data_IF_724697126544
#
_entry.id   IF_724697126544
#
_cell.length_a   1.000
_cell.length_b   1.000
_cell.length_c   1.000
_cell.angle_alpha   90.00
_cell.angle_beta   90.00
_cell.angle_gamma   90.00
#
_symmetry.space_group_name_H-M   'P 1'
#
loop_
_entity.id
_entity.type
_entity.pdbx_description
1 polymer ?
#
# COMPACT_ATOMS: atom_id res chain seq x y z
N UNK A 1 32.54 -4.17 -31.68
CA UNK A 1 32.42 -4.30 -30.50
C UNK A 1 31.66 -3.37 -29.26
N UNK A 2 31.68 -2.02 -29.86
CA UNK A 2 30.67 -0.76 -29.93
C UNK A 2 28.95 -1.66 -29.82
N UNK A 3 28.77 -1.80 -30.80
CA UNK A 3 27.13 -2.54 -31.39
C UNK A 3 26.88 -3.61 -30.40
N UNK A 4 27.68 -4.83 -29.57
CA UNK A 4 27.84 -5.60 -29.30
C UNK A 4 27.15 -5.20 -27.53
N UNK A 5 27.64 -4.31 -27.23
CA UNK A 5 27.84 -3.53 -25.70
C UNK A 5 26.83 -3.25 -25.43
N UNK A 6 25.96 -2.33 -26.89
CA UNK A 6 25.12 -1.24 -26.74
C UNK A 6 24.06 -2.77 -26.40
N UNK A 7 24.08 -3.50 -27.20
CA UNK A 7 22.78 -4.72 -27.49
C UNK A 7 22.87 -5.52 -26.00
N UNK A 8 23.73 -5.54 -25.32
CA UNK A 8 23.90 -6.18 -24.08
C UNK A 8 23.48 -5.17 -22.96
N UNK A 9 23.20 -4.00 -22.74
CA UNK A 9 23.17 -3.24 -21.82
C UNK A 9 21.77 -2.95 -22.06
N UNK A 10 21.18 -3.23 -23.51
CA UNK A 10 19.61 -2.74 -23.89
C UNK A 10 19.09 -4.05 -23.05
N UNK A 11 19.46 -5.30 -23.07
CA UNK A 11 18.94 -6.48 -22.85
C UNK A 11 18.83 -6.74 -21.11
N UNK A 12 20.11 -5.97 -20.19
CA UNK A 12 19.48 -5.52 -19.00
C UNK A 12 18.59 -4.89 -18.58
N UNK A 13 18.18 -3.79 -19.27
CA UNK A 13 17.27 -3.19 -18.88
C UNK A 13 16.17 -3.92 -19.27
N UNK A 14 15.99 -4.54 -19.58
CA UNK A 14 14.31 -5.32 -19.85
C UNK A 14 13.99 -6.37 -18.50
N UNK A 15 14.67 -6.32 -17.55
CA UNK A 15 14.16 -7.06 -16.49
C UNK A 15 13.94 -6.37 -14.89
N UNK A 16 13.48 -4.90 -15.47
CA UNK A 16 12.58 -4.85 -14.23
C UNK A 16 10.92 -5.75 -14.81
N UNK A 17 11.01 -7.00 -14.55
CA UNK A 17 9.15 -7.02 -14.70
C UNK A 17 9.46 -6.95 -13.02
N UNK A 18 7.82 -6.32 -13.09
CA UNK A 18 7.01 -6.30 -11.93
C UNK A 18 6.75 -7.55 -11.28
N UNK A 19 7.45 -7.85 -10.29
CA UNK A 19 6.84 -9.08 -10.09
C UNK A 19 5.55 -9.00 -9.07
N UNK A 20 4.64 -9.61 -9.68
CA UNK A 20 3.15 -9.76 -8.89
C UNK A 20 3.51 -10.71 -7.44
N UNK A 21 2.44 -10.34 -6.42
CA UNK A 21 2.49 -10.73 -5.29
C UNK A 21 1.37 -11.56 -5.60
N UNK A 22 1.25 -12.97 -5.04
CA UNK A 22 -0.12 -13.71 -4.56
C UNK A 22 0.05 -14.30 -3.04
N UNK A 23 -1.16 -13.59 -2.51
CA UNK A 23 -1.36 -13.45 -1.31
C UNK A 23 -2.42 -14.49 -0.97
N UNK A 24 -2.53 -15.50 -0.04
CA UNK A 24 -3.83 -16.56 0.12
C UNK A 24 -4.31 -15.59 1.65
N UNK A 25 -5.39 -15.59 1.35
CA UNK A 25 -5.91 -14.89 2.37
C UNK A 25 -6.89 -16.07 3.60
N UNK A 26 -7.19 -16.08 4.42
CA UNK A 26 -7.51 -16.88 5.92
C UNK A 26 -9.12 -17.71 5.25
N UNK A 27 -9.93 -16.92 4.15
CA UNK A 27 -10.49 -17.95 3.25
C UNK A 27 -10.18 -18.51 2.27
N UNK A 28 -8.93 -18.66 1.95
CA UNK A 28 -8.32 -19.60 1.33
C UNK A 28 -8.41 -19.06 -0.11
N UNK A 29 -9.01 -17.95 -0.21
CA UNK A 29 -8.30 -17.20 -1.37
C UNK A 29 -6.99 -16.43 -1.95
N UNK A 30 -6.78 -16.89 -3.44
CA UNK A 30 -5.58 -16.20 -3.80
C UNK A 30 -6.07 -14.93 -4.03
N UNK A 31 -5.33 -13.92 -3.63
CA UNK A 31 -5.49 -12.05 -4.22
C UNK A 31 -3.68 -12.05 -4.86
N UNK A 32 -3.30 -11.88 -5.76
CA UNK A 32 -2.89 -10.71 -6.71
C UNK A 32 -2.82 -9.83 -6.82
N UNK A 33 -1.62 -9.37 -6.56
CA UNK A 33 -1.36 -8.00 -6.61
C UNK A 33 0.06 -7.25 -7.57
N UNK A 34 -0.27 -6.79 -8.60
CA UNK A 34 0.61 -6.75 -9.81
C UNK A 34 1.91 -5.63 -9.20
N UNK A 35 1.12 -4.81 -8.26
CA UNK A 35 2.73 -3.84 -7.21
C UNK A 35 2.07 -4.38 -6.20
N UNK A 36 2.96 -4.02 -4.99
CA UNK A 36 3.28 -4.09 -3.77
C UNK A 36 2.22 -2.86 -3.46
N UNK A 37 0.94 -2.64 -2.80
CA UNK A 37 -0.07 -1.02 -2.77
C UNK A 37 1.33 -0.13 -2.01
N UNK A 38 0.27 0.86 -2.46
CA UNK A 38 1.27 2.43 -2.22
C UNK A 38 0.09 3.19 -1.20
N UNK A 39 -1.00 2.76 -1.34
CA UNK A 39 -2.08 3.84 -0.67
C UNK A 39 -2.85 3.13 0.30
N UNK A 40 -2.75 3.15 0.95
CA UNK A 40 -3.56 2.58 2.36
C UNK A 40 -4.66 3.46 3.14
N UNK A 41 -5.38 2.77 3.05
CA UNK A 41 -6.55 3.14 4.48
C UNK A 41 -6.47 2.13 5.24
N UNK A 42 -6.32 2.46 6.98
CA UNK A 42 -6.87 1.47 7.74
C UNK A 42 -7.72 1.86 8.59
N UNK A 43 -8.68 1.28 9.17
CA UNK A 43 -9.79 1.33 9.90
C UNK A 43 -9.59 0.72 11.21
N UNK A 44 -8.78 0.40 11.83
CA UNK A 44 -8.79 0.51 13.34
C UNK A 44 -7.05 0.91 13.87
N UNK A 45 -7.32 1.59 14.83
CA UNK A 45 -6.06 1.93 15.48
C UNK A 45 -4.87 0.62 15.58
N UNK A 46 -5.11 -0.63 15.68
CA UNK A 46 -4.23 -1.69 16.08
C UNK A 46 -4.00 -1.97 14.56
N UNK A 47 -4.18 -1.47 13.34
CA UNK A 47 -3.59 -1.70 11.95
C UNK A 47 -2.97 -1.05 11.70
N UNK A 48 -3.52 0.76 12.11
CA UNK A 48 -2.66 1.67 11.87
C UNK A 48 -1.12 1.25 11.90
N UNK A 49 -1.32 1.56 13.43
CA UNK A 49 0.46 1.01 14.59
C UNK A 49 1.23 -0.38 13.84
N UNK A 50 0.33 -1.07 12.95
CA UNK A 50 0.96 -2.76 12.17
C UNK A 50 2.01 -1.99 10.90
N UNK A 51 1.01 -1.17 10.52
CA UNK A 51 1.59 -0.65 9.14
C UNK A 51 2.63 0.43 9.08
N UNK A 52 2.86 1.30 10.58
CA UNK A 52 3.95 1.70 10.66
C UNK A 52 4.95 1.16 11.51
N UNK A 53 4.92 0.26 12.13
CA UNK A 53 5.94 -0.56 12.98
C UNK A 53 5.96 -1.47 11.79
N UNK A 54 5.64 -1.66 10.40
CA UNK A 54 6.16 -2.44 9.35
C UNK A 54 6.86 -0.97 8.79
N UNK A 55 7.54 -0.52 9.07
CA UNK A 55 7.92 0.63 8.25
C UNK A 55 6.96 1.14 7.22
N UNK A 56 6.12 1.55 6.96
CA UNK A 56 5.05 1.71 5.99
C UNK A 56 4.32 2.51 6.14
N UNK A 57 4.04 3.78 7.24
CA UNK A 57 3.75 4.73 7.36
C UNK A 57 3.07 5.90 6.70
N UNK A 58 4.56 5.93 6.18
CA UNK A 58 3.54 7.15 4.82
C UNK A 58 3.00 6.59 3.28
N UNK A 59 2.90 5.42 3.81
CA UNK A 59 1.62 4.71 2.62
C UNK A 59 -0.05 5.29 2.90
N UNK A 60 0.32 4.86 4.20
CA UNK A 60 -1.41 5.60 5.15
C UNK A 60 -2.06 6.76 4.35
N UNK A 61 -3.03 7.05 3.44
CA UNK A 61 -3.80 7.87 2.86
C UNK A 61 -4.66 8.48 4.04
N UNK A 62 -5.24 7.56 4.83
CA UNK A 62 -6.58 7.78 5.22
C UNK A 62 -6.43 6.80 6.47
N UNK A 63 -6.53 7.77 7.62
CA UNK A 63 -7.32 6.31 8.64
C UNK A 63 -8.33 6.87 9.52
N UNK A 64 -8.96 5.52 10.29
CA UNK A 64 -10.03 5.84 11.64
C UNK A 64 -10.34 7.12 11.95
N UNK A 65 -11.33 7.27 13.18
CA UNK A 65 -11.56 8.63 13.61
C UNK A 65 -10.52 8.35 14.75
N UNK A 66 -10.19 7.19 15.88
CA UNK A 66 -9.23 6.60 16.75
C UNK A 66 -8.14 6.94 16.73
N UNK A 67 -7.36 6.49 15.70
CA UNK A 67 -6.41 6.40 15.57
C UNK A 67 -5.37 7.81 15.38
N UNK A 68 -4.08 7.50 16.80
CA UNK A 68 -3.87 8.64 17.14
C UNK A 68 -2.32 8.29 17.52
N UNK A 69 -1.53 7.40 16.74
CA UNK A 69 -0.07 6.70 17.12
C UNK A 69 0.38 6.31 15.78
N UNK A 70 1.18 6.70 15.39
CA UNK A 70 2.59 7.66 15.71
C UNK A 70 1.93 9.12 15.22
N UNK A 71 2.72 10.32 15.82
CA UNK A 71 2.57 11.60 15.54
C UNK A 71 2.57 11.45 13.85
N UNK A 72 3.04 10.82 13.21
CA UNK A 72 3.09 11.11 11.57
C UNK A 72 1.42 11.28 11.52
N UNK A 73 0.56 10.63 11.12
CA UNK A 73 -0.57 10.08 11.25
C UNK A 73 -1.54 11.55 11.21
N UNK A 74 -1.05 12.50 12.32
CA UNK A 74 -2.44 13.54 12.93
C UNK A 74 -2.89 13.89 11.83
N UNK A 75 -2.04 14.34 10.67
CA UNK A 75 -2.69 15.27 9.92
C UNK A 75 -3.53 14.41 8.47
N UNK A 76 -3.46 13.08 8.77
CA UNK A 76 -4.51 12.27 7.78
C UNK A 76 -5.54 12.53 7.71
N UNK A 77 -6.36 12.30 6.80
CA UNK A 77 -8.10 12.44 6.56
C UNK A 77 -8.42 11.33 7.43
N UNK A 78 -10.09 11.77 7.90
CA UNK A 78 -10.51 10.53 9.20
C UNK A 78 -11.17 10.22 7.95
N UNK A 79 -11.73 8.50 7.88
CA UNK A 79 -12.28 7.63 7.28
C UNK A 79 -13.60 6.96 8.15
N UNK A 80 -13.88 7.82 9.36
CA UNK A 80 -14.77 7.01 10.21
C UNK A 80 -14.54 6.07 10.93
N UNK A 81 -15.37 5.47 11.70
CA UNK A 81 -14.85 4.25 12.53
C UNK A 81 -14.48 2.39 11.66
N UNK A 82 -14.12 1.86 11.84
CA UNK A 82 -14.29 -0.05 11.60
C UNK A 82 -16.02 -0.56 11.45
N UNK A 83 -16.47 0.01 12.47
CA UNK A 83 -17.82 -0.51 11.99
C UNK A 83 -18.75 0.77 11.13
N UNK A 84 -18.98 2.02 11.78
CA UNK A 84 -18.97 2.92 10.66
C UNK A 84 -18.49 3.90 9.57
N UNK A 85 -17.25 2.93 8.56
CA UNK A 85 -16.72 4.24 7.87
C UNK A 85 -17.44 4.81 7.02
N UNK A 86 -16.79 6.08 6.62
CA UNK A 86 -17.36 6.99 5.58
C UNK A 86 -17.23 6.47 4.59
N UNK A 87 -17.91 6.09 3.50
CA UNK A 87 -17.26 5.10 1.87
C UNK A 87 -16.98 6.69 0.85
N UNK A 88 -17.38 7.47 1.73
CA UNK A 88 -17.26 8.48 -0.25
C UNK A 88 -15.61 9.05 0.48
N UNK A 89 -15.69 9.22 1.97
CA UNK A 89 -14.30 10.01 2.35
C UNK A 89 -13.06 8.53 1.63
N UNK A 90 -13.48 7.45 1.73
CA UNK A 90 -12.50 6.35 1.66
C UNK A 90 -11.92 6.29 0.21
N UNK A 91 -13.26 6.28 -0.65
CA UNK A 91 -12.97 6.21 -2.11
C UNK A 91 -12.58 7.90 -2.26
N UNK A 92 -12.49 9.03 -2.00
CA UNK A 92 -11.57 10.13 -2.24
C UNK A 92 -10.39 9.91 -2.57
N UNK A 93 -9.77 9.26 -1.44
CA UNK A 93 -8.15 9.09 -1.26
C UNK A 93 -7.91 7.87 -2.40
N UNK A 94 -8.78 7.43 -2.73
CA UNK A 94 -8.36 6.42 -3.84
C UNK A 94 -7.30 5.42 -3.27
N UNK A 95 -7.60 4.47 -2.77
CA UNK A 95 -7.14 3.61 -2.02
C UNK A 95 -6.46 2.63 -2.91
N UNK A 96 -5.13 1.53 -2.93
CA UNK A 96 -5.35 0.39 -3.67
C UNK A 96 -5.06 -0.99 -3.42
#
# INVERSE_FOLDING_TARGET
>A
MRKRIVALCALLLMVCAAQAVVLRDDRQVDVTFAKPPQRIVSLLPSLTEMVCALGQCQKLVGVDRYSNWPDSIAKLPRMGGGIDPNIESVVAVKPD
#
